data_IF_372754528703
#
_entry.id   IF_372754528703
#
_cell.length_a   1.000
_cell.length_b   1.000
_cell.length_c   1.000
_cell.angle_alpha   90.00
_cell.angle_beta   90.00
_cell.angle_gamma   90.00
#
_symmetry.space_group_name_H-M   'P 1'
#
loop_
_entity.id
_entity.type
_entity.pdbx_description
1 polymer ?
#
# COMPACT_ATOMS: atom_id res chain seq x y z
N UNK A 1 10.11 -11.13 -32.86
CA UNK A 1 9.88 -9.68 -32.31
C UNK A 1 9.28 -8.61 -33.38
N UNK A 2 7.54 -8.45 -32.38
CA UNK A 2 6.85 -7.50 -33.46
C UNK A 2 7.39 -6.11 -33.97
N UNK A 3 6.61 -5.86 -34.86
CA UNK A 3 7.58 -4.25 -35.73
C UNK A 3 7.77 -3.38 -35.23
N UNK A 4 7.58 -3.30 -33.58
CA UNK A 4 7.76 -1.75 -33.18
C UNK A 4 8.60 -1.64 -31.95
N UNK A 5 9.39 -2.81 -32.13
CA UNK A 5 10.36 -3.51 -30.77
C UNK A 5 11.66 -3.41 -30.88
N UNK A 6 12.31 -2.69 -29.84
CA UNK A 6 14.00 -2.57 -30.00
C UNK A 6 14.48 -3.87 -28.96
N UNK A 7 15.43 -4.51 -29.39
CA UNK A 7 15.52 -5.46 -28.31
C UNK A 7 17.15 -4.38 -27.67
N UNK A 8 17.33 -4.79 -26.27
CA UNK A 8 17.99 -4.34 -25.61
C UNK A 8 19.22 -5.17 -25.01
N UNK A 9 20.51 -5.15 -25.53
CA UNK A 9 21.43 -6.61 -25.22
C UNK A 9 22.23 -6.05 -24.21
N UNK A 10 22.17 -6.52 -22.95
CA UNK A 10 23.19 -6.52 -21.76
C UNK A 10 24.52 -7.01 -21.95
N UNK A 11 25.87 -6.48 -21.73
CA UNK A 11 26.97 -7.69 -22.08
C UNK A 11 27.50 -7.86 -20.35
N UNK A 12 26.76 -7.89 -19.38
CA UNK A 12 26.93 -8.66 -18.33
C UNK A 12 26.13 -7.72 -17.27
N UNK A 13 26.42 -7.90 -16.16
CA UNK A 13 25.95 -7.35 -14.91
C UNK A 13 27.07 -6.55 -14.31
N UNK A 14 26.62 -4.95 -14.26
CA UNK A 14 27.57 -4.53 -13.39
C UNK A 14 26.91 -4.39 -11.72
N UNK A 15 28.04 -4.27 -10.73
CA UNK A 15 27.54 -4.04 -9.28
C UNK A 15 28.25 -2.32 -9.21
N UNK A 16 26.85 -1.87 -8.71
CA UNK A 16 27.11 -0.24 -8.56
C UNK A 16 26.82 -0.36 -7.15
N UNK A 17 27.80 0.61 -5.99
CA UNK A 17 27.43 0.40 -4.65
C UNK A 17 26.88 2.41 -4.93
N UNK A 18 25.95 2.36 -4.26
CA UNK A 18 25.26 3.80 -3.59
C UNK A 18 25.02 3.92 -2.05
N UNK A 19 25.46 5.16 -1.78
CA UNK A 19 25.12 5.19 -0.10
C UNK A 19 24.47 5.95 -0.22
N UNK A 20 23.85 6.13 1.00
CA UNK A 20 22.51 6.78 1.15
C UNK A 20 22.61 7.39 3.19
N UNK A 21 22.61 8.02 3.46
CA UNK A 21 23.23 8.90 4.79
C UNK A 21 21.45 9.94 5.12
N UNK A 22 21.32 9.28 6.45
CA UNK A 22 20.06 10.62 7.43
C UNK A 22 20.63 10.26 8.91
N UNK A 23 19.78 11.41 9.58
CA UNK A 23 20.31 11.61 10.78
C UNK A 23 18.71 12.31 11.12
N UNK A 24 18.32 12.10 12.50
CA UNK A 24 17.15 12.39 13.36
C UNK A 24 17.31 12.36 14.59
N UNK A 25 16.90 13.37 15.25
CA UNK A 25 16.29 13.79 16.67
C UNK A 25 15.02 13.49 16.80
N UNK A 26 15.01 12.60 17.46
CA UNK A 26 13.14 12.04 17.82
C UNK A 26 12.84 12.75 19.23
N UNK A 27 12.41 13.70 19.61
CA UNK A 27 11.74 14.07 21.08
C UNK A 27 10.99 12.93 20.84
N UNK A 28 10.46 12.99 22.59
CA UNK A 28 8.96 12.37 22.74
C UNK A 28 9.28 13.08 24.99
N UNK A 29 7.79 13.58 25.09
CA UNK A 29 7.26 13.66 26.67
C UNK A 29 5.71 12.86 26.74
N UNK A 30 6.23 12.83 27.68
CA UNK A 30 4.57 11.70 28.18
C UNK A 30 4.23 12.43 29.67
N UNK A 31 2.99 12.50 29.90
CA UNK A 31 2.41 13.27 31.01
C UNK A 31 1.52 12.95 31.66
N UNK A 32 0.68 12.60 32.76
CA UNK A 32 0.08 11.31 33.25
C UNK A 32 -0.27 12.14 34.40
N UNK A 33 -1.72 12.37 35.16
CA UNK A 33 -1.55 12.54 36.34
C UNK A 33 -3.40 11.95 36.66
N UNK A 34 -3.43 11.34 37.89
CA UNK A 34 -5.16 10.90 38.25
C UNK A 34 -5.18 12.95 38.92
N UNK A 35 -6.49 12.91 38.11
CA UNK A 35 -6.77 14.26 38.47
C UNK A 35 -8.22 14.28 39.34
N UNK A 36 -8.88 12.58 39.76
CA UNK A 36 -10.10 12.67 40.50
C UNK A 36 -9.41 10.57 41.29
N UNK A 37 -10.54 10.41 42.10
CA UNK A 37 -10.46 9.10 42.56
C UNK A 37 -10.84 8.20 41.01
N UNK A 38 -9.96 7.36 40.76
CA UNK A 38 -10.17 6.61 39.83
C UNK A 38 -9.81 7.22 38.07
N UNK A 39 -9.89 8.40 37.86
CA UNK A 39 -10.16 8.87 36.69
C UNK A 39 -8.22 9.74 36.50
N UNK A 40 -7.91 8.92 35.31
CA UNK A 40 -6.56 9.40 35.16
C UNK A 40 -6.69 10.14 33.34
N UNK A 41 -5.95 11.13 33.37
CA UNK A 41 -5.63 11.72 32.22
C UNK A 41 -3.91 11.40 31.78
N UNK A 42 -4.20 11.20 30.38
CA UNK A 42 -2.63 11.38 29.59
C UNK A 42 -2.97 12.14 28.20
N UNK A 43 -1.42 12.68 28.33
CA UNK A 43 -1.04 13.73 27.05
C UNK A 43 0.48 13.04 27.02
N UNK A 44 0.50 12.99 25.43
CA UNK A 44 1.93 12.27 24.95
C UNK A 44 2.37 13.41 23.61
N UNK A 45 2.95 13.35 23.63
CA UNK A 45 4.04 14.34 22.25
C UNK A 45 4.94 13.40 21.81
N UNK A 46 5.34 12.59 20.86
CA UNK A 46 6.48 12.15 20.42
C UNK A 46 6.65 12.44 18.80
N UNK A 47 8.31 11.86 18.18
CA UNK A 47 8.37 11.90 17.04
C UNK A 47 8.91 10.56 17.08
N UNK A 48 8.37 10.52 15.49
CA UNK A 48 8.97 8.93 15.50
C UNK A 48 9.80 9.24 13.17
N UNK A 49 9.83 7.48 13.18
CA UNK A 49 10.61 7.56 11.82
C UNK A 49 9.73 6.20 11.37
N UNK A 50 9.73 5.95 10.18
CA UNK A 50 9.73 5.19 9.61
C UNK A 50 11.05 4.47 8.21
N UNK A 51 11.51 3.76 8.34
CA UNK A 51 12.52 3.46 7.20
C UNK A 51 12.29 3.13 5.70
N UNK A 52 12.53 3.50 4.70
CA UNK A 52 12.13 2.84 3.21
C UNK A 52 12.17 1.80 3.61
N UNK A 53 11.38 1.07 2.57
CA UNK A 53 11.67 -0.18 2.20
C UNK A 53 12.85 -1.00 1.13
N UNK A 54 13.19 -1.86 1.69
CA UNK A 54 14.57 -1.79 0.85
C UNK A 54 14.74 -1.98 -0.59
N UNK A 55 13.62 -2.48 -1.28
CA UNK A 55 13.16 -2.27 -2.81
C UNK A 55 13.47 -0.66 -2.56
N UNK A 56 12.39 0.03 -2.22
CA UNK A 56 12.46 1.48 -2.38
C UNK A 56 14.02 1.97 -2.85
N UNK A 57 14.84 1.30 -1.87
CA UNK A 57 16.08 2.33 -1.50
C UNK A 57 17.87 1.34 -2.11
N UNK A 58 16.76 0.04 -2.75
CA UNK A 58 18.22 -0.45 -3.08
C UNK A 58 18.59 0.47 -4.59
N UNK A 59 19.93 0.64 -5.04
CA UNK A 59 20.82 1.04 -6.43
C UNK A 59 20.68 0.20 -7.32
N UNK A 60 20.09 -0.90 -7.29
CA UNK A 60 19.73 -1.63 -8.40
C UNK A 60 18.92 -0.96 -9.41
N UNK A 61 19.51 -1.01 -10.78
CA UNK A 61 18.86 -0.61 -12.07
C UNK A 61 17.99 -1.74 -12.87
N UNK A 62 16.73 -1.79 -12.88
CA UNK A 62 16.31 -2.98 -14.10
C UNK A 62 15.44 -2.49 -15.46
N UNK A 63 15.94 -2.89 -16.38
CA UNK A 63 15.48 -2.27 -18.06
C UNK A 63 15.02 -3.61 -18.02
N UNK A 64 13.60 -3.62 -18.99
CA UNK A 64 13.17 -4.25 -19.28
C UNK A 64 14.05 -4.51 -21.36
N UNK A 65 14.13 -5.84 -21.64
CA UNK A 65 15.06 -5.97 -22.55
C UNK A 65 14.51 -5.70 -23.92
N UNK A 66 13.25 -5.29 -24.00
CA UNK A 66 12.76 -4.95 -25.05
C UNK A 66 12.01 -3.57 -25.31
N UNK A 67 12.24 -2.25 -25.74
CA UNK A 67 11.72 -1.16 -25.95
C UNK A 67 10.90 -0.76 -27.19
N UNK A 68 9.88 -0.10 -27.07
CA UNK A 68 8.62 0.18 -27.97
C UNK A 68 9.60 1.89 -28.34
N UNK A 69 8.41 1.92 -29.55
CA UNK A 69 8.74 2.81 -30.38
C UNK A 69 8.65 4.35 -29.58
N UNK A 70 7.79 4.31 -28.22
CA UNK A 70 7.89 5.52 -27.33
C UNK A 70 8.21 5.34 -26.24
N UNK A 71 9.62 4.48 -26.26
CA UNK A 71 10.14 4.70 -25.39
C UNK A 71 10.27 3.19 -24.41
N UNK A 72 11.54 2.54 -23.68
CA UNK A 72 11.49 1.82 -22.74
C UNK A 72 11.18 1.72 -21.77
N UNK A 73 10.73 0.51 -20.39
CA UNK A 73 10.41 0.48 -19.10
C UNK A 73 11.18 0.14 -18.19
N UNK A 74 11.65 -0.09 -17.12
CA UNK A 74 12.42 -0.56 -16.08
C UNK A 74 12.24 0.00 -14.73
N UNK A 75 13.03 -0.01 -13.90
CA UNK A 75 12.86 0.20 -12.32
C UNK A 75 14.14 0.86 -11.91
N UNK A 76 14.20 1.42 -10.76
CA UNK A 76 15.19 1.86 -10.17
C UNK A 76 14.78 2.68 -8.52
N UNK A 77 15.46 1.62 -7.69
CA UNK A 77 15.49 2.53 -6.16
C UNK A 77 16.14 3.74 -6.42
N UNK A 78 16.06 3.95 -5.38
CA UNK A 78 16.30 5.64 -4.57
C UNK A 78 16.92 5.71 -3.20
N UNK A 79 18.37 5.32 -2.66
CA UNK A 79 18.90 5.62 -2.03
C UNK A 79 18.94 6.71 -0.99
N UNK A 80 18.53 7.75 -2.20
CA UNK A 80 18.73 9.47 -1.20
C UNK A 80 17.38 9.72 -0.27
N UNK A 81 16.46 8.53 -0.90
CA UNK A 81 15.24 8.68 0.03
C UNK A 81 15.76 9.15 1.31
N UNK A 82 14.43 10.12 2.58
CA UNK A 82 14.57 9.92 3.56
C UNK A 82 13.57 9.19 4.25
N UNK A 83 13.53 8.78 5.63
CA UNK A 83 12.57 8.08 6.29
C UNK A 83 11.42 9.36 6.35
N UNK A 84 10.14 8.35 6.27
CA UNK A 84 9.00 9.35 6.59
C UNK A 84 9.11 9.86 8.46
N UNK A 85 8.71 11.12 8.68
CA UNK A 85 9.08 11.54 9.77
C UNK A 85 7.24 12.04 10.37
N UNK A 86 7.03 11.36 11.59
CA UNK A 86 5.63 11.72 11.91
C UNK A 86 5.71 12.70 13.66
N UNK A 87 5.41 13.42 13.43
CA UNK A 87 4.70 14.02 14.77
C UNK A 87 3.35 13.81 15.39
N UNK A 88 3.18 12.67 16.76
CA UNK A 88 2.20 12.30 17.14
C UNK A 88 1.45 13.14 18.12
N UNK A 89 0.37 13.53 18.38
CA UNK A 89 -0.05 13.81 19.93
C UNK A 89 -1.48 13.33 20.33
N UNK A 90 -1.37 12.31 21.45
CA UNK A 90 -2.13 11.96 21.49
C UNK A 90 -2.71 12.09 22.99
N UNK A 91 -4.08 12.52 23.43
CA UNK A 91 -4.60 12.63 24.73
C UNK A 91 -5.61 11.44 25.17
N UNK A 92 -5.86 11.11 26.50
CA UNK A 92 -6.50 10.12 26.44
C UNK A 92 -7.44 10.17 28.01
N UNK A 93 -8.40 10.25 28.21
CA UNK A 93 -9.16 9.96 29.68
C UNK A 93 -10.11 8.77 29.91
N UNK A 94 -9.57 8.45 30.97
CA UNK A 94 -9.32 6.92 31.85
C UNK A 94 -10.75 7.39 33.12
N UNK A 95 -11.53 6.31 33.23
CA UNK A 95 -12.14 6.47 34.87
C UNK A 95 -12.31 4.83 35.04
N UNK A 96 -12.13 4.43 35.96
CA UNK A 96 -11.83 3.21 36.26
C UNK A 96 -13.29 3.20 37.41
N UNK A 97 -13.91 2.12 37.58
CA UNK A 97 -14.94 1.92 38.85
C UNK A 97 -15.56 -0.17 38.94
N UNK A 98 -15.39 -0.06 39.94
CA UNK A 98 -15.67 -1.28 40.16
C UNK A 98 -14.48 -1.71 40.06
N UNK A 99 -14.30 -3.47 40.07
CA UNK A 99 -13.21 -4.03 39.98
C UNK A 99 -12.20 -4.13 39.13
N UNK A 100 -12.96 -4.13 37.49
CA UNK A 100 -12.48 -3.83 36.48
C UNK A 100 -13.09 -3.83 35.43
N UNK A 101 -13.62 -2.87 35.67
CA UNK A 101 -14.89 -1.92 34.89
C UNK A 101 -14.11 -0.80 34.25
N UNK A 102 -13.95 0.20 33.74
CA UNK A 102 -13.31 1.27 32.80
C UNK A 102 -14.29 2.12 31.97
N UNK A 103 -14.00 2.75 31.59
CA UNK A 103 -14.56 4.06 30.44
C UNK A 103 -13.22 4.56 30.01
N UNK A 104 -12.91 4.65 28.90
CA UNK A 104 -11.52 5.66 28.05
C UNK A 104 -11.80 6.19 26.89
N UNK A 105 -11.70 7.56 26.61
CA UNK A 105 -11.55 8.37 25.26
C UNK A 105 -10.63 8.96 25.39
N UNK A 106 -10.23 8.58 23.92
CA UNK A 106 -8.70 9.14 23.53
C UNK A 106 -8.90 9.80 22.18
N UNK A 107 -7.99 11.02 21.88
CA UNK A 107 -7.84 11.46 20.49
C UNK A 107 -6.50 11.04 20.64
N UNK A 108 -6.34 11.45 18.98
CA UNK A 108 -4.72 11.12 18.68
C UNK A 108 -5.08 12.29 17.47
N UNK A 109 -3.93 12.72 17.00
CA UNK A 109 -3.18 13.40 15.62
C UNK A 109 -1.58 12.93 15.45
N UNK A 110 -1.66 12.78 14.14
CA UNK A 110 -0.68 12.55 13.75
C UNK A 110 -0.20 13.02 12.02
N UNK A 111 1.13 13.84 12.18
CA UNK A 111 1.46 14.98 11.09
C UNK A 111 2.75 14.32 10.29
N UNK A 112 2.48 13.68 8.92
CA UNK A 112 3.45 12.87 8.59
C UNK A 112 4.27 13.40 7.89
N UNK A 113 4.71 13.51 7.25
CA UNK A 113 6.21 14.20 5.93
C UNK A 113 7.07 13.05 5.76
N UNK A 114 7.50 13.52 4.23
CA UNK A 114 8.41 12.48 3.63
C UNK A 114 7.92 11.28 3.34
N UNK A 115 6.83 11.18 3.15
CA UNK A 115 5.66 9.59 2.62
C UNK A 115 6.56 9.53 1.44
N UNK A 116 7.07 8.07 1.20
CA UNK A 116 7.80 7.04 0.15
C UNK A 116 6.23 6.99 -0.83
N UNK A 117 6.72 7.58 -1.79
CA UNK A 117 5.45 6.81 -2.57
C UNK A 117 6.33 6.32 -4.30
N UNK A 118 5.86 5.72 -5.04
CA UNK A 118 6.35 5.47 -6.24
C UNK A 118 5.72 6.30 -7.30
N UNK A 119 6.91 6.49 -8.44
CA UNK A 119 6.46 8.01 -8.97
C UNK A 119 7.17 6.89 -10.74
N UNK A 120 6.77 7.55 -11.53
CA UNK A 120 7.48 7.27 -12.74
C UNK A 120 8.46 8.81 -13.48
N UNK A 121 9.48 8.40 -13.80
CA UNK A 121 10.48 9.29 -13.98
C UNK A 121 11.14 8.65 -15.66
N UNK A 122 11.35 9.85 -15.99
CA UNK A 122 11.77 9.46 -17.45
C UNK A 122 13.59 9.60 -17.69
N UNK A 123 14.12 8.56 -17.80
CA UNK A 123 15.23 8.52 -17.70
C UNK A 123 16.01 8.12 -18.82
N UNK A 124 17.24 8.30 -19.23
CA UNK A 124 18.08 7.61 -20.14
C UNK A 124 19.29 6.97 -19.91
N UNK A 125 18.93 5.70 -19.41
CA UNK A 125 19.79 4.82 -18.56
C UNK A 125 21.28 4.28 -19.93
N UNK A 126 21.82 4.06 -19.20
CA UNK A 126 23.07 3.73 -20.32
C UNK A 126 23.82 4.58 -21.09
N UNK A 127 23.17 5.74 -21.34
CA UNK A 127 23.11 6.39 -23.15
C UNK A 127 22.91 5.96 -24.31
N UNK A 128 21.83 4.93 -23.89
CA UNK A 128 21.27 3.98 -24.89
C UNK A 128 20.72 4.83 -25.93
N UNK A 129 20.73 4.81 -27.45
CA UNK A 129 20.76 5.87 -28.68
C UNK A 129 19.28 5.17 -29.20
N UNK A 130 18.53 5.52 -29.82
CA UNK A 130 17.22 4.97 -30.69
C UNK A 130 17.55 5.43 -32.06
N UNK A 131 17.18 4.81 -32.71
CA UNK A 131 17.23 5.11 -34.51
C UNK A 131 15.66 6.50 -34.55
N UNK A 132 14.63 6.17 -33.98
CA UNK A 132 13.62 6.26 -34.07
C UNK A 132 14.14 8.11 -33.49
N UNK A 133 13.47 9.09 -34.73
CA UNK A 133 13.88 10.45 -34.67
C UNK A 133 15.18 11.04 -34.68
N UNK A 134 15.71 9.69 -34.83
CA UNK A 134 17.33 9.94 -35.72
C UNK A 134 17.53 10.30 -37.42
N UNK A 135 18.52 10.17 -37.96
CA UNK A 135 18.71 10.68 -39.08
C UNK A 135 17.84 10.22 -40.01
N UNK A 136 18.15 8.86 -40.15
CA UNK A 136 17.46 8.24 -40.92
C UNK A 136 15.91 8.15 -40.91
N UNK A 137 15.74 8.10 -39.54
CA UNK A 137 13.93 8.25 -39.65
C UNK A 137 13.77 9.43 -40.13
N UNK A 138 14.09 10.38 -39.67
CA UNK A 138 13.55 12.11 -40.43
C UNK A 138 13.51 11.93 -41.69
N UNK A 139 14.89 10.98 -42.14
CA UNK A 139 14.81 11.69 -43.87
C UNK A 139 13.86 10.40 -44.74
N UNK A 140 13.31 9.15 -43.48
CA UNK A 140 12.10 8.59 -44.04
C UNK A 140 10.40 8.92 -44.30
N UNK A 141 10.92 10.04 -43.24
CA UNK A 141 9.27 10.66 -42.43
C UNK A 141 9.37 11.98 -43.56
N UNK A 142 10.68 12.39 -43.87
CA UNK A 142 10.60 13.52 -44.93
C UNK A 142 10.42 13.47 -46.34
N UNK A 143 11.11 12.94 -46.68
CA UNK A 143 11.57 12.15 -48.33
C UNK A 143 10.75 10.97 -48.93
N UNK A 144 10.63 9.95 -47.85
CA UNK A 144 9.56 8.70 -47.88
C UNK A 144 8.39 9.29 -47.63
N UNK A 145 7.96 10.26 -47.40
CA UNK A 145 6.17 10.54 -47.16
C UNK A 145 5.45 9.72 -45.76
N UNK A 146 6.62 8.77 -45.19
CA UNK A 146 6.19 7.78 -44.13
C UNK A 146 5.39 8.94 -42.76
N UNK A 147 4.10 8.38 -42.09
CA UNK A 147 3.67 8.60 -40.61
C UNK A 147 5.02 8.69 -39.94
N UNK A 148 5.01 9.37 -38.95
CA UNK A 148 5.67 9.28 -37.98
C UNK A 148 5.47 8.11 -36.40
N UNK A 149 4.43 7.25 -36.75
CA UNK A 149 4.00 6.34 -36.20
C UNK A 149 3.94 4.65 -37.24
N UNK A 150 4.16 5.08 -38.38
CA UNK A 150 3.91 4.13 -39.30
C UNK A 150 5.20 3.56 -39.43
N UNK A 151 6.11 2.25 -38.59
CA UNK A 151 7.18 1.71 -38.62
C UNK A 151 7.59 0.69 -39.65
N UNK A 152 6.55 0.33 -40.67
CA UNK A 152 6.75 -0.41 -41.62
C UNK A 152 7.14 0.65 -43.09
N UNK A 153 6.20 1.21 -43.28
CA UNK A 153 6.32 2.65 -44.24
C UNK A 153 8.10 2.86 -44.05
N UNK A 154 8.22 3.75 -42.78
CA UNK A 154 9.27 3.86 -41.91
C UNK A 154 11.05 2.88 -42.37
N UNK A 155 10.76 1.80 -42.05
CA UNK A 155 11.56 0.57 -42.44
C UNK A 155 11.69 0.45 -43.49
N UNK A 156 11.14 0.02 -44.07
CA UNK A 156 10.76 0.11 -46.02
C UNK A 156 11.55 0.88 -46.72
N UNK A 157 11.28 2.03 -46.40
CA UNK A 157 12.14 3.24 -46.79
C UNK A 157 13.56 3.16 -46.46
N UNK A 158 13.99 2.48 -45.52
CA UNK A 158 15.24 2.83 -45.05
C UNK A 158 15.87 1.77 -45.74
N UNK A 159 15.72 0.31 -45.76
CA UNK A 159 16.02 -0.44 -46.47
C UNK A 159 16.15 -0.43 -48.11
N UNK A 160 15.43 -0.02 -48.64
CA UNK A 160 15.36 0.21 -49.65
C UNK A 160 16.08 1.45 -50.29
N UNK A 161 15.70 2.51 -49.78
CA UNK A 161 17.08 4.24 -50.27
C UNK A 161 18.00 4.01 -49.52
N UNK A 162 18.11 3.58 -48.39
CA UNK A 162 19.59 4.15 -47.45
C UNK A 162 20.03 2.71 -47.10
N UNK A 163 20.29 1.50 -47.62
CA UNK A 163 20.76 0.32 -47.29
C UNK A 163 22.20 0.49 -47.21
N UNK A 164 22.55 1.46 -47.74
CA UNK A 164 24.36 1.79 -47.51
C UNK A 164 24.78 2.85 -46.33
N UNK A 165 23.64 3.28 -45.87
CA UNK A 165 23.87 4.53 -44.33
C UNK A 165 24.65 3.51 -43.33
N UNK A 166 25.70 4.51 -42.58
CA UNK A 166 25.92 3.41 -41.08
C UNK A 166 24.97 3.08 -40.39
N UNK A 167 24.80 1.47 -39.76
CA UNK A 167 23.99 1.15 -38.95
C UNK A 167 22.68 0.75 -39.37
N UNK A 168 22.68 0.49 -40.92
CA UNK A 168 21.77 -0.14 -41.79
C UNK A 168 22.10 -1.59 -42.10
N UNK A 169 21.76 -2.49 -41.63
CA UNK A 169 21.89 -3.70 -42.42
C UNK A 169 20.79 -4.14 -43.17
N UNK A 170 20.60 -4.18 -44.44
CA UNK A 170 19.49 -4.45 -45.64
C UNK A 170 19.37 -5.94 -45.23
N UNK A 171 20.02 -7.06 -45.37
CA UNK A 171 20.27 -8.36 -45.52
C UNK A 171 19.26 -8.96 -44.46
N UNK A 172 19.81 -8.35 -43.27
CA UNK A 172 19.21 -8.63 -41.91
C UNK A 172 18.17 -7.97 -41.19
N UNK A 173 18.34 -7.61 -42.25
CA UNK A 173 16.61 -6.06 -41.97
C UNK A 173 16.74 -5.65 -40.60
N UNK A 174 18.02 -5.16 -40.30
CA UNK A 174 18.26 -4.35 -38.89
C UNK A 174 18.39 -2.80 -38.48
N UNK A 175 18.62 -1.60 -38.59
CA UNK A 175 18.52 -0.80 -37.89
C UNK A 175 19.16 -0.48 -36.90
N UNK A 176 20.16 -0.42 -36.44
CA UNK A 176 21.49 -0.02 -35.16
C UNK A 176 21.58 1.54 -34.76
N UNK A 177 21.01 2.01 -33.82
CA UNK A 177 21.51 3.42 -33.10
C UNK A 177 22.98 3.57 -33.44
N UNK A 178 22.92 5.03 -33.81
CA UNK A 178 24.36 5.79 -34.01
C UNK A 178 24.24 6.47 -32.99
N UNK A 179 25.78 7.19 -32.75
CA UNK A 179 25.98 8.11 -31.35
C UNK A 179 25.30 9.43 -31.69
N UNK A 180 25.24 9.87 -32.89
CA UNK A 180 24.49 10.90 -33.30
C UNK A 180 23.09 10.54 -33.03
N UNK A 181 22.15 9.83 -32.91
CA UNK A 181 20.66 9.26 -32.69
C UNK A 181 19.99 9.76 -31.75
N UNK A 182 19.09 9.95 -31.02
CA UNK A 182 18.47 10.98 -29.94
C UNK A 182 18.77 9.38 -28.59
N UNK A 183 18.81 10.10 -27.52
CA UNK A 183 18.56 8.82 -26.34
C UNK A 183 17.84 8.39 -26.22
N UNK A 184 17.45 7.12 -25.86
CA UNK A 184 16.19 6.44 -25.45
C UNK A 184 15.80 6.56 -24.22
N UNK A 185 14.52 7.25 -24.16
CA UNK A 185 13.75 7.47 -22.81
C UNK A 185 13.27 6.20 -22.82
N UNK A 186 13.47 6.18 -21.11
CA UNK A 186 12.98 5.21 -20.48
C UNK A 186 11.91 5.37 -19.31
N UNK A 187 10.73 4.78 -19.32
CA UNK A 187 9.82 5.27 -17.93
C UNK A 187 10.29 4.55 -16.98
N UNK A 188 10.73 4.74 -16.38
CA UNK A 188 11.57 4.19 -14.85
C UNK A 188 10.93 4.28 -13.79
N UNK A 189 9.84 3.11 -12.94
CA UNK A 189 9.51 3.23 -11.97
C UNK A 189 10.52 3.77 -10.88
N UNK A 190 10.39 4.62 -9.95
CA UNK A 190 11.02 4.55 -9.17
C UNK A 190 10.66 5.61 -7.46
N UNK A 191 11.18 5.82 -6.41
CA UNK A 191 10.28 6.34 -5.24
C UNK A 191 10.73 7.58 -5.34
N UNK A 192 9.80 8.60 -4.59
CA UNK A 192 10.50 9.88 -3.92
C UNK A 192 10.06 10.02 -2.74
N UNK A 193 10.74 11.24 -1.94
CA UNK A 193 9.90 11.75 -0.76
C UNK A 193 8.16 12.52 -1.07
N UNK A 194 7.64 12.43 -0.90
CA UNK A 194 6.61 13.29 -1.27
C UNK A 194 6.10 14.72 -0.14
N UNK A 195 6.45 16.04 -0.75
CA UNK A 195 6.42 16.97 -0.31
C UNK A 195 5.49 17.46 0.95
N UNK A 196 3.92 17.04 0.44
CA UNK A 196 2.93 17.18 1.19
C UNK A 196 3.17 16.55 2.97
N UNK A 197 2.35 17.25 3.63
CA UNK A 197 2.10 17.03 4.76
C UNK A 197 0.81 15.54 5.17
N UNK A 198 1.09 14.69 5.03
CA UNK A 198 -0.01 14.00 5.82
C UNK A 198 -1.39 13.88 7.15
N UNK A 199 -1.86 14.28 7.39
CA UNK A 199 -2.29 14.83 8.94
C UNK A 199 -3.71 13.63 8.83
N UNK A 200 -3.43 12.81 10.06
CA UNK A 200 -4.01 11.69 10.63
C UNK A 200 -4.61 12.28 12.01
N UNK A 201 -5.54 11.74 11.91
CA UNK A 201 -6.49 11.90 13.48
C UNK A 201 -7.64 11.35 13.51
N UNK A 202 -8.19 10.86 14.69
CA UNK A 202 -8.82 9.97 15.08
C UNK A 202 -9.37 9.99 16.61
N UNK A 203 -10.78 9.67 16.92
CA UNK A 203 -10.92 9.24 18.04
C UNK A 203 -11.18 7.91 18.72
N UNK A 204 -10.87 7.48 19.89
CA UNK A 204 -10.49 6.35 20.16
C UNK A 204 -11.72 5.97 21.20
N UNK A 205 -12.48 4.61 21.50
CA UNK A 205 -13.54 4.93 23.14
C UNK A 205 -13.49 3.65 22.82
N UNK A 206 -13.14 3.28 24.62
CA UNK A 206 -13.09 2.26 25.09
C UNK A 206 -13.96 2.05 26.21
N UNK A 207 -14.26 0.77 26.46
CA UNK A 207 -15.18 0.66 27.55
C UNK A 207 -15.50 -0.75 28.12
N UNK A 208 -15.09 -1.32 29.41
CA UNK A 208 -15.70 -2.76 29.94
C UNK A 208 -16.11 -2.37 31.25
N UNK A 209 -17.51 -3.39 31.16
CA UNK A 209 -18.22 -3.15 32.00
C UNK A 209 -18.56 -4.80 32.64
N UNK A 210 -18.26 -5.25 33.93
CA UNK A 210 -18.26 -6.54 35.02
C UNK A 210 -19.43 -5.98 35.86
N UNK A 211 -20.43 -6.94 35.82
CA UNK A 211 -21.64 -7.16 36.09
C UNK A 211 -21.48 -7.56 37.68
N UNK A 212 -20.92 -7.12 38.53
CA UNK A 212 -20.70 -7.18 39.99
C UNK A 212 -19.86 -8.87 39.80
N UNK A 213 -21.08 -9.33 40.45
CA UNK A 213 -19.79 -10.85 40.84
C UNK A 213 -20.68 -12.20 39.95
N UNK A 214 -21.39 -11.57 39.13
CA UNK A 214 -22.23 -12.40 38.00
C UNK A 214 -21.29 -13.57 36.89
N UNK A 215 -20.46 -13.13 36.71
CA UNK A 215 -18.96 -13.53 35.80
C UNK A 215 -19.40 -12.97 34.58
N UNK A 216 -20.58 -12.09 34.42
CA UNK A 216 -21.23 -11.83 33.00
C UNK A 216 -19.99 -10.41 32.62
N UNK A 217 -20.34 -9.74 31.87
CA UNK A 217 -19.28 -8.35 31.22
C UNK A 217 -20.00 -8.28 29.88
N UNK A 218 -19.62 -7.45 29.63
CA UNK A 218 -19.10 -6.58 28.12
C UNK A 218 -17.97 -5.46 27.96
N UNK A 219 -17.58 -5.68 26.59
CA UNK A 219 -16.29 -4.86 26.45
C UNK A 219 -16.30 -4.43 25.10
N UNK A 220 -16.28 -3.00 25.16
CA UNK A 220 -16.53 -2.45 23.22
C UNK A 220 -15.33 -1.23 23.34
N UNK A 221 -15.16 -1.87 21.53
CA UNK A 221 -14.00 -0.06 21.14
C UNK A 221 -14.46 -0.05 20.06
N UNK A 222 -14.10 1.44 19.71
CA UNK A 222 -15.15 2.29 18.90
C UNK A 222 -13.59 3.14 18.30
N UNK A 223 -13.03 2.76 16.65
CA UNK A 223 -12.26 4.11 16.53
C UNK A 223 -12.56 4.47 15.05
N UNK A 224 -12.35 5.55 15.56
CA UNK A 224 -12.64 6.62 13.83
C UNK A 224 -11.64 7.11 13.89
N UNK A 225 -11.69 7.19 12.66
CA UNK A 225 -10.33 7.98 11.94
C UNK A 225 -10.50 8.66 10.35
N UNK A 226 -9.49 9.87 10.15
CA UNK A 226 -9.45 10.83 9.24
C UNK A 226 -8.64 11.56 9.08
N UNK A 227 -8.50 11.36 7.45
CA UNK A 227 -6.90 11.69 6.79
C UNK A 227 -7.45 12.98 6.24
N UNK A 228 -6.28 13.96 6.23
CA UNK A 228 -6.50 15.09 4.81
C UNK A 228 -6.12 14.34 3.60
N UNK A 229 -5.57 13.31 3.38
CA UNK A 229 -5.43 12.80 2.12
C UNK A 229 -6.51 11.64 2.11
N UNK A 230 -7.71 12.27 1.15
CA UNK A 230 -8.64 11.30 0.67
C UNK A 230 -8.04 10.82 -0.86
N UNK A 231 -8.77 9.98 -1.62
CA UNK A 231 -8.35 9.70 -3.23
C UNK A 231 -10.05 10.29 -3.46
N UNK A 232 -9.98 11.17 -4.38
CA UNK A 232 -10.80 11.81 -5.05
C UNK A 232 -11.35 10.86 -6.84
N UNK A 233 -12.41 9.95 -6.65
CA UNK A 233 -12.85 9.33 -7.70
C UNK A 233 -12.96 9.87 -8.90
N UNK A 234 -13.25 11.31 -9.10
CA UNK A 234 -13.66 11.87 -10.30
C UNK A 234 -12.83 12.83 -11.04
N UNK A 235 -11.23 12.16 -10.36
CA UNK A 235 -10.34 12.36 -10.96
C UNK A 235 -9.71 11.06 -12.09
N UNK A 236 -9.31 11.64 -13.19
CA UNK A 236 -8.79 10.64 -13.92
C UNK A 236 -7.17 10.53 -13.81
N UNK A 237 -6.55 8.96 -14.24
CA UNK A 237 -5.12 9.23 -13.71
C UNK A 237 -4.69 8.68 -12.46
N UNK A 238 -3.25 8.61 -12.02
CA UNK A 238 -2.58 8.17 -11.06
C UNK A 238 -2.68 9.35 -10.02
N UNK A 239 -3.28 9.17 -8.70
CA UNK A 239 -3.02 9.93 -7.68
C UNK A 239 -1.76 9.67 -6.17
N UNK A 240 -1.55 10.57 -6.41
CA UNK A 240 -0.18 10.37 -5.24
C UNK A 240 -0.80 10.89 -4.03
N UNK A 241 -0.18 10.40 -2.84
CA UNK A 241 -0.43 11.09 -1.52
C UNK A 241 -2.10 9.96 -0.71
N UNK A 242 -2.52 9.28 -1.43
CA UNK A 242 -3.37 8.56 -0.89
C UNK A 242 -3.45 7.89 0.15
N UNK A 243 -3.97 7.99 1.45
CA UNK A 243 -3.63 6.76 2.34
C UNK A 243 -4.92 5.56 2.05
N UNK A 244 -4.16 4.60 2.37
CA UNK A 244 -5.04 3.19 1.90
C UNK A 244 -4.96 2.44 3.35
N UNK A 245 -5.64 1.61 3.48
CA UNK A 245 -6.14 0.92 4.42
C UNK A 245 -6.91 1.96 5.86
N UNK A 246 -7.61 3.21 5.83
CA UNK A 246 -7.86 3.76 6.81
C UNK A 246 -9.88 3.46 7.08
N UNK A 247 -10.03 3.18 7.90
CA UNK A 247 -11.55 2.71 7.92
C UNK A 247 -11.77 3.08 9.14
N UNK A 248 -13.29 3.13 10.08
CA UNK A 248 -13.50 3.01 11.42
C UNK A 248 -13.42 1.70 11.62
N UNK A 249 -13.80 1.23 12.56
CA UNK A 249 -13.78 -0.24 13.40
C UNK A 249 -13.98 -0.25 14.71
N UNK A 250 -15.22 -1.43 15.01
CA UNK A 250 -15.49 -1.02 16.28
C UNK A 250 -15.61 -3.04 16.52
N UNK A 251 -15.54 -3.26 17.88
CA UNK A 251 -15.72 -4.95 18.22
C UNK A 251 -16.61 -4.35 19.35
N UNK A 252 -17.89 -5.20 19.77
CA UNK A 252 -18.50 -5.52 20.56
C UNK A 252 -18.27 -7.05 21.29
N UNK A 253 -18.11 -6.99 22.31
CA UNK A 253 -17.74 -8.64 23.28
C UNK A 253 -18.49 -8.66 24.35
N UNK A 254 -19.65 -9.83 24.14
CA UNK A 254 -20.14 -9.98 25.36
C UNK A 254 -19.69 -11.69 25.98
N UNK A 255 -19.03 -11.53 27.52
CA UNK A 255 -18.53 -12.18 27.59
C UNK A 255 -19.36 -13.14 28.96
N UNK A 256 -19.31 -13.91 29.51
CA UNK A 256 -19.52 -15.11 31.15
C UNK A 256 -17.98 -15.57 31.24
N UNK A 257 -17.95 -15.58 32.27
CA UNK A 257 -16.29 -16.56 33.21
C UNK A 257 -16.29 -16.47 34.66
N UNK A 258 -16.68 -18.30 34.68
CA UNK A 258 -16.49 -18.59 35.99
C UNK A 258 -15.59 -19.97 36.48
N UNK A 259 -15.06 -19.71 37.53
CA UNK A 259 -14.38 -21.79 37.09
C UNK A 259 -14.23 -22.83 35.75
N UNK A 260 -15.78 -22.66 35.89
CA UNK A 260 -16.19 -23.77 34.83
C UNK A 260 -16.17 -23.67 33.33
N UNK A 261 -16.74 -22.61 33.06
CA UNK A 261 -16.88 -21.92 31.84
C UNK A 261 -16.79 -20.52 31.65
N UNK A 262 -15.81 -20.84 30.45
CA UNK A 262 -15.67 -19.14 29.92
C UNK A 262 -16.55 -18.96 28.45
N UNK A 263 -16.97 -18.58 28.25
CA UNK A 263 -17.61 -17.90 26.95
C UNK A 263 -17.67 -16.43 26.19
N UNK A 264 -17.76 -16.33 25.24
CA UNK A 264 -17.34 -15.04 24.39
C UNK A 264 -18.13 -15.17 23.05
N UNK A 265 -19.11 -14.23 23.36
CA UNK A 265 -19.74 -13.61 21.85
C UNK A 265 -18.85 -12.09 21.60
N UNK A 266 -18.53 -11.93 19.99
CA UNK A 266 -17.86 -11.14 19.47
C UNK A 266 -18.22 -10.77 18.29
N UNK A 267 -18.59 -9.64 17.86
CA UNK A 267 -18.83 -9.01 17.18
C UNK A 267 -18.08 -7.81 16.64
N UNK A 268 -16.86 -8.02 15.31
CA UNK A 268 -16.46 -6.77 14.98
C UNK A 268 -16.49 -6.53 13.25
N UNK A 269 -16.47 -5.56 14.04
CA UNK A 269 -16.89 -4.32 12.37
C UNK A 269 -16.00 -3.18 11.93
N UNK A 270 -16.03 -3.33 10.49
CA UNK A 270 -15.27 -2.42 10.24
C UNK A 270 -15.84 -1.23 9.04
N UNK A 271 -15.69 -0.31 9.07
CA UNK A 271 -16.28 0.41 7.82
C UNK A 271 -15.71 0.53 6.77
N UNK A 272 -16.43 1.10 5.51
CA UNK A 272 -15.93 0.91 4.16
C UNK A 272 -13.95 1.55 4.27
N UNK A 273 -13.03 1.28 3.20
CA UNK A 273 -11.97 1.81 3.17
C UNK A 273 -11.64 1.35 1.37
N UNK A 274 -10.47 2.34 1.55
CA UNK A 274 -10.10 2.16 0.58
C UNK A 274 -8.48 1.54 0.17
N UNK A 275 -8.64 0.06 -0.52
CA UNK A 275 -8.25 -0.73 -0.47
C UNK A 275 -6.37 -0.69 -1.16
N UNK A 276 -6.92 -0.01 -2.07
CA UNK A 276 -5.99 0.40 -3.44
C UNK A 276 -6.33 1.39 -3.89
N UNK A 277 -5.01 2.55 -4.54
CA UNK A 277 -5.44 3.23 -5.33
C UNK A 277 -5.32 2.86 -6.52
N UNK A 278 -5.52 3.83 -7.63
CA UNK A 278 -5.06 3.37 -9.17
C UNK A 278 -3.76 3.66 -9.15
N UNK A 279 -2.95 2.62 -9.48
CA UNK A 279 -1.35 2.49 -9.94
C UNK A 279 -0.53 3.10 -10.72
N UNK A 280 -1.88 3.82 -12.06
CA UNK A 280 -1.15 4.80 -13.21
C UNK A 280 -0.84 3.96 -14.44
N UNK A 281 -1.34 2.59 -14.27
CA UNK A 281 -1.87 1.80 -15.38
C UNK A 281 -2.91 1.38 -15.73
N UNK A 282 -3.02 1.96 -17.55
CA UNK A 282 -4.26 1.97 -18.02
C UNK A 282 -4.86 0.59 -17.72
N UNK A 283 -6.19 1.08 -17.21
CA UNK A 283 -7.30 0.14 -16.89
C UNK A 283 -7.67 -0.52 -15.48
N UNK A 284 -6.33 -0.05 -14.49
CA UNK A 284 -6.62 -0.36 -13.22
C UNK A 284 -7.72 1.21 -12.31
N UNK A 285 -8.08 0.23 -11.35
CA UNK A 285 -9.13 0.82 -10.60
C UNK A 285 -8.84 1.33 -9.31
N UNK A 286 -9.25 2.00 -8.46
CA UNK A 286 -9.36 1.84 -7.19
C UNK A 286 -10.63 0.81 -6.50
N UNK A 287 -9.82 0.68 -5.41
CA UNK A 287 -10.47 -0.91 -4.70
C UNK A 287 -10.80 -0.17 -3.51
N UNK A 288 -12.51 -0.14 -3.25
CA UNK A 288 -12.86 -0.34 -1.93
C UNK A 288 -13.38 -1.61 -1.13
N UNK A 289 -13.05 -2.00 -0.33
CA UNK A 289 -13.28 -2.40 0.69
C UNK A 289 -14.93 -1.96 1.48
N UNK A 290 -15.87 -3.08 1.27
CA UNK A 290 -17.08 -2.26 1.46
C UNK A 290 -17.55 -2.58 3.17
N UNK A 291 -18.34 -2.26 3.98
CA UNK A 291 -18.23 -2.42 5.62
C UNK A 291 -18.61 -3.80 5.69
N UNK A 292 -17.79 -4.44 6.34
CA UNK A 292 -17.96 -5.66 6.64
C UNK A 292 -18.15 -5.85 8.29
N UNK A 293 -18.94 -6.84 8.96
CA UNK A 293 -19.17 -6.82 10.11
C UNK A 293 -19.39 -8.69 10.61
N UNK A 294 -18.57 -9.50 11.56
CA UNK A 294 -18.31 -10.74 11.87
C UNK A 294 -18.87 -11.25 12.86
N UNK A 295 -19.42 -12.31 13.34
CA UNK A 295 -19.94 -12.62 14.41
C UNK A 295 -19.01 -13.63 14.84
N UNK A 296 -17.97 -13.77 16.03
CA UNK A 296 -17.34 -14.99 16.45
C UNK A 296 -17.93 -15.53 18.06
N UNK A 297 -18.08 -16.95 18.13
CA UNK A 297 -18.25 -17.46 19.47
C UNK A 297 -17.36 -18.40 19.86
N UNK A 298 -16.42 -18.18 21.27
CA UNK A 298 -15.93 -18.85 21.37
C UNK A 298 -16.36 -19.66 23.19
N UNK A 299 -16.70 -20.77 23.35
CA UNK A 299 -17.06 -21.56 24.52
C UNK A 299 -15.66 -22.67 24.94
N UNK A 300 -15.05 -22.12 26.27
CA UNK A 300 -14.84 -23.13 27.14
C UNK A 300 -14.83 -23.75 28.25
N UNK A 301 -15.00 -24.96 28.51
CA UNK A 301 -15.30 -25.80 29.59
C UNK A 301 -14.86 -26.53 30.62
N UNK A 302 -13.81 -26.48 31.30
CA UNK A 302 -13.32 -27.11 32.71
C UNK A 302 -13.82 -28.01 33.04
N UNK A 303 -13.90 -29.37 32.48
CA UNK A 303 -14.60 -30.49 32.83
C UNK A 303 -13.95 -31.11 34.55
N UNK A 304 -12.48 -30.90 34.61
CA UNK A 304 -11.90 -30.90 35.78
C UNK A 304 -10.79 -30.35 35.48
N UNK A 305 -9.56 -30.41 36.79
CA UNK A 305 -8.32 -29.57 36.53
C UNK A 305 -7.69 -30.32 35.57
N UNK A 306 -8.22 -30.87 35.11
CA UNK A 306 -6.80 -32.12 33.95
C UNK A 306 -7.51 -31.77 32.58
N UNK A 307 -8.99 -31.94 32.25
CA UNK A 307 -9.72 -31.94 31.01
C UNK A 307 -9.94 -30.76 31.16
N UNK A 308 -9.83 -29.91 29.40
CA UNK A 308 -10.88 -28.62 29.49
C UNK A 308 -11.35 -29.05 27.87
N UNK A 309 -12.35 -28.74 27.38
CA UNK A 309 -13.08 -28.69 26.19
C UNK A 309 -13.01 -27.17 25.53
N UNK A 310 -13.26 -26.89 24.20
CA UNK A 310 -12.86 -25.95 23.61
C UNK A 310 -13.96 -25.80 22.60
N UNK A 311 -14.67 -25.42 22.13
CA UNK A 311 -15.46 -24.99 21.24
C UNK A 311 -15.29 -23.30 20.41
N UNK A 312 -15.34 -23.51 19.16
CA UNK A 312 -14.83 -21.99 18.35
C UNK A 312 -15.85 -21.95 17.63
N UNK A 313 -16.18 -21.25 17.03
CA UNK A 313 -17.37 -21.17 15.70
C UNK A 313 -17.04 -19.60 15.52
N UNK A 314 -16.01 -19.27 13.96
CA UNK A 314 -15.97 -18.00 13.27
C UNK A 314 -16.55 -17.90 12.50
N UNK A 315 -17.13 -16.40 11.88
CA UNK A 315 -18.33 -16.00 10.51
C UNK A 315 -19.51 -17.05 11.06
N UNK A 316 -19.67 -16.83 12.35
CA UNK A 316 -21.39 -17.10 12.24
C UNK A 316 -22.56 -16.82 11.55
N UNK A 317 -22.18 -15.62 11.27
CA UNK A 317 -23.39 -14.95 10.26
C UNK A 317 -23.13 -15.13 8.42
N UNK A 318 -22.10 -16.05 8.54
CA UNK A 318 -21.50 -16.30 7.02
C UNK A 318 -21.43 -15.03 6.37
N UNK A 319 -20.73 -13.85 6.96
CA UNK A 319 -20.55 -12.98 6.28
C UNK A 319 -19.83 -12.72 4.92
N UNK A 320 -19.65 -12.23 4.07
CA UNK A 320 -18.78 -12.25 3.28
C UNK A 320 -18.42 -10.72 3.16
N UNK A 321 -16.62 -10.50 2.70
CA UNK A 321 -15.90 -9.50 1.90
C UNK A 321 -16.69 -8.81 1.16
N UNK A 322 -17.32 -8.09 0.07
CA UNK A 322 -17.01 -7.39 -0.83
C UNK A 322 -16.34 -6.65 -1.23
N UNK A 323 -15.94 -6.16 -2.97
CA UNK A 323 -14.86 -5.02 -3.06
C UNK A 323 -15.71 -4.01 -4.16
N UNK A 324 -15.92 -2.52 -4.21
CA UNK A 324 -16.13 -2.25 -5.25
C UNK A 324 -15.16 -1.28 -6.02
N UNK A 325 -15.52 -1.09 -6.94
CA UNK A 325 -14.12 -0.46 -7.59
C UNK A 325 -14.42 1.29 -7.65
N UNK A 326 -13.94 2.32 -8.29
CA UNK A 326 -14.11 3.68 -8.35
C UNK A 326 -15.80 4.38 -8.32
N UNK A 327 -16.78 3.32 -9.11
CA UNK A 327 -18.17 3.28 -8.72
C UNK A 327 -18.68 2.24 -7.99
N UNK A 328 -19.53 2.44 -6.66
CA UNK A 328 -20.33 1.34 -5.92
C UNK A 328 -20.63 0.35 -6.98
N UNK A 329 -21.03 0.66 -7.83
CA UNK A 329 -22.01 -0.45 -8.55
C UNK A 329 -21.09 -1.29 -9.55
N UNK A 330 -19.75 -0.72 -9.38
CA UNK A 330 -19.14 -1.38 -10.32
C UNK A 330 -18.16 -2.61 -9.24
N UNK A 331 -18.68 -3.92 -8.76
CA UNK A 331 -18.25 -4.90 -8.34
C UNK A 331 -16.84 -5.25 -9.01
N UNK A 332 -16.00 -4.99 -7.90
CA UNK A 332 -14.47 -5.61 -7.75
C UNK A 332 -14.40 -7.45 -7.71
N UNK A 333 -14.52 -7.62 -6.49
CA UNK A 333 -14.69 -8.91 -5.68
C UNK A 333 -15.79 -9.14 -4.88
N UNK A 334 -16.18 -10.32 -4.85
CA UNK A 334 -16.66 -11.19 -3.76
C UNK A 334 -16.21 -12.36 -2.37
N UNK A 335 -15.64 -12.14 -1.73
CA UNK A 335 -14.72 -13.06 -1.17
C UNK A 335 -15.45 -13.92 -0.12
N UNK A 336 -16.10 -15.29 -0.49
CA UNK A 336 -16.63 -15.75 1.19
C UNK A 336 -15.98 -17.13 1.65
N UNK A 337 -15.55 -17.02 2.53
CA UNK A 337 -14.97 -17.49 3.35
C UNK A 337 -15.35 -18.83 4.08
N UNK A 338 -16.66 -18.68 4.27
CA UNK A 338 -17.96 -19.50 4.91
C UNK A 338 -17.48 -19.43 6.90
N UNK A 339 -18.72 -20.43 6.71
CA UNK A 339 -18.50 -20.76 8.66
C UNK A 339 -17.26 -21.09 9.48
N UNK A 340 -16.80 -21.38 9.99
CA UNK A 340 -15.48 -22.22 10.61
C UNK A 340 -15.76 -22.46 11.70
N UNK A 341 -15.94 -23.88 12.10
CA UNK A 341 -16.27 -24.86 13.04
C UNK A 341 -15.08 -25.44 13.68
N UNK A 342 -14.63 -25.24 15.05
CA UNK A 342 -13.43 -25.73 15.77
C UNK A 342 -13.84 -26.50 16.73
N UNK A 343 -13.63 -27.98 17.48
CA UNK A 343 -13.32 -28.48 18.66
C UNK A 343 -12.70 -29.02 18.72
N UNK A 344 -11.98 -29.19 20.11
CA UNK A 344 -10.70 -29.26 20.68
C UNK A 344 -10.95 -29.97 22.24
N UNK A 345 -10.00 -30.40 22.81
CA UNK A 345 -9.59 -30.74 23.76
C UNK A 345 -8.41 -30.61 24.37
N UNK A 346 -8.23 -30.22 25.58
CA UNK A 346 -6.93 -30.10 26.31
C UNK A 346 -6.98 -30.81 27.09
N UNK A 347 -5.46 -31.69 27.45
CA UNK A 347 -5.45 -32.45 28.95
C UNK A 347 -4.05 -31.86 29.41
N UNK A 348 -4.02 -31.84 30.60
CA UNK A 348 -2.62 -31.08 31.58
C UNK A 348 -2.47 -32.46 32.53
N UNK A 349 -1.47 -32.81 32.21
CA UNK A 349 -0.77 -33.87 33.45
C UNK A 349 -0.56 -33.25 34.41
#
# INVERSE_FOLDING_TARGET
>A
VANNEIPITFSGTTSASRDGKYGYALPSIDWSADVATDTKLRVSYGQTIGRPGWNAIQGGQTLNGLARIDGGEGSVGNPDLKPLKSSNLDFSAEHYYGKSSYVAASYFRKSIKDYNEAIISNQTPYNLHTPIGGALFNQAVQAGGCGNTDSQCIRDYIFTNLANSPGVDAVNKTITAQPSDPLLVFKMGTFANNTRTSKLSGIELNAQHIFGNSGFGVSANFTKVKSNLGYNNNQKGAQTNVLVGLGDSGNLVGFYENETFTTRLAYNWRGKFLAANFGGVEGAQPLYVEPFGQLDLSVGYNFNRHLRFQFEAINLTDEYTRTHMRNENQMGAVTQLGRRIMIGARYKF
#
